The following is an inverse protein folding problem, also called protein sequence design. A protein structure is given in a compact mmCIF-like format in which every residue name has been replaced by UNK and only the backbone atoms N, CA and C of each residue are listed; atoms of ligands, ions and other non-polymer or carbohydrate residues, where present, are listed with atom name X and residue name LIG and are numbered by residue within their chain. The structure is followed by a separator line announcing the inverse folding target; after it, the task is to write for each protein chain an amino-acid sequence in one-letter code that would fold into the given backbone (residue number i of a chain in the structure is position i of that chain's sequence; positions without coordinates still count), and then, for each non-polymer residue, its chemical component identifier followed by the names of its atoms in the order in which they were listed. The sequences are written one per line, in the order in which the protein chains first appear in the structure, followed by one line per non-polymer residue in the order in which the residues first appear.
data_IF_174819950365
#
_entry.id   IF_174819950365
#
_cell.length_a   1.000
_cell.length_b   1.000
_cell.length_c   1.000
_cell.angle_alpha   90.00
_cell.angle_beta   90.00
_cell.angle_gamma   90.00
#
_symmetry.space_group_name_H-M   'P 1'
#
loop_
_entity.id
_entity.type
_entity.pdbx_description
1 polymer ?
#
# COMPACT_ATOMS: atom_id res chain seq x y z
N UNK A 1 0.30 -9.01 16.22
CA UNK A 1 -1.05 -9.52 15.26
C UNK A 1 -0.12 -10.62 14.30
N UNK A 2 -0.79 -11.66 14.56
CA UNK A 2 -0.22 -12.97 13.54
C UNK A 2 -0.97 -13.04 12.12
N UNK A 3 -2.53 -12.61 12.53
CA UNK A 3 -3.06 -12.26 11.29
C UNK A 3 -3.08 -11.10 10.14
N UNK A 4 -1.93 -10.47 10.39
CA UNK A 4 -1.99 -9.50 9.64
C UNK A 4 -0.70 -9.33 9.15
N UNK A 5 -0.37 -9.32 7.46
CA UNK A 5 0.51 -9.02 6.67
C UNK A 5 0.72 -7.64 6.78
N UNK A 6 2.19 -7.00 7.49
CA UNK A 6 2.79 -6.09 7.28
C UNK A 6 3.82 -5.75 5.88
N UNK A 7 3.39 -4.74 4.51
CA UNK A 7 4.63 -4.73 3.50
C UNK A 7 5.31 -3.47 3.54
N UNK A 8 6.24 -3.51 3.36
CA UNK A 8 7.09 -2.12 3.16
C UNK A 8 7.47 -1.72 1.61
N UNK A 9 7.11 -0.47 0.95
CA UNK A 9 7.96 -0.43 -0.26
C UNK A 9 9.14 -0.71 -0.18
N UNK A 10 9.99 -0.86 -0.95
CA UNK A 10 11.55 -1.02 -1.08
C UNK A 10 11.55 -0.93 -2.46
N UNK A 11 11.26 0.27 -3.09
CA UNK A 11 11.98 0.38 -4.16
C UNK A 11 12.44 1.94 -4.14
N UNK A 12 13.59 2.06 -4.43
CA UNK A 12 14.73 2.69 -4.25
C UNK A 12 14.09 4.51 -4.23
N UNK A 13 13.15 4.31 -5.63
CA UNK A 13 12.98 5.61 -5.60
C UNK A 13 11.91 6.48 -4.71
N UNK A 14 11.22 5.55 -3.59
CA UNK A 14 10.35 6.38 -2.46
C UNK A 14 10.96 5.49 -1.33
N UNK A 15 11.80 5.16 -1.40
CA UNK A 15 12.56 4.36 0.18
C UNK A 15 13.63 5.60 0.35
N UNK A 16 14.23 6.07 -0.47
CA UNK A 16 15.19 7.65 -0.15
C UNK A 16 14.01 9.01 0.55
N UNK A 17 12.55 9.33 -0.16
CA UNK A 17 11.96 10.03 0.36
C UNK A 17 11.97 10.03 1.81
N UNK A 18 12.00 11.49 1.94
CA UNK A 18 11.75 11.61 3.59
C UNK A 18 9.98 10.84 3.96
N UNK A 19 10.23 10.40 5.70
CA UNK A 19 9.21 9.67 5.71
C UNK A 19 7.65 10.10 5.30
N UNK A 20 7.23 11.39 5.76
CA UNK A 20 6.35 11.82 5.39
C UNK A 20 5.59 11.57 4.16
N UNK A 21 6.70 12.19 2.84
CA UNK A 21 6.71 11.73 1.54
C UNK A 21 6.26 10.64 1.32
N UNK A 22 6.99 9.31 2.19
CA UNK A 22 7.05 7.92 2.39
C UNK A 22 5.24 7.57 2.41
N UNK A 23 4.72 8.50 3.53
CA UNK A 23 3.27 8.08 3.95
C UNK A 23 2.30 8.88 3.09
N UNK A 24 3.05 10.40 2.36
CA UNK A 24 1.89 10.34 1.45
C UNK A 24 1.66 9.27 -0.24
N UNK A 25 3.25 8.66 -0.49
CA UNK A 25 2.67 8.13 -1.37
C UNK A 25 1.93 6.56 -0.91
N UNK A 26 2.21 6.31 0.55
CA UNK A 26 1.08 5.29 0.53
C UNK A 26 -0.32 5.55 0.47
N UNK A 27 -0.37 6.66 1.30
CA UNK A 27 -2.29 7.56 1.24
C UNK A 27 -2.68 7.53 -0.16
N UNK A 28 -1.37 7.69 -0.88
CA UNK A 28 -2.59 7.91 -2.55
C UNK A 28 -2.32 6.19 -2.83
N UNK A 29 -1.57 5.18 -3.04
CA UNK A 29 -1.95 4.31 -3.59
C UNK A 29 -2.82 3.64 -2.73
N UNK A 30 -3.19 3.91 -1.53
CA UNK A 30 -4.09 3.14 -0.50
C UNK A 30 -5.86 3.46 -1.23
N UNK A 31 -5.63 5.38 -1.44
CA UNK A 31 -6.84 5.94 -1.97
C UNK A 31 -7.19 5.38 -3.49
N UNK A 32 -6.71 5.01 -4.46
CA UNK A 32 -6.46 4.74 -6.19
C UNK A 32 -7.22 3.01 -4.87
N UNK A 33 -7.17 2.28 -4.67
CA UNK A 33 -7.45 0.86 -4.11
C UNK A 33 -9.26 1.12 -3.59
N UNK A 34 -9.01 2.24 -2.37
CA UNK A 34 -10.17 2.30 -1.90
C UNK A 34 -11.42 2.73 -3.20
N UNK A 35 -10.82 4.11 -3.64
CA UNK A 35 -11.64 4.66 -5.48
C UNK A 35 -12.40 3.08 -5.90
N UNK A 36 -11.94 2.59 -5.84
CA UNK A 36 -12.24 1.28 -6.85
C UNK A 36 -13.36 0.00 -5.99
N UNK A 37 -13.09 0.20 -5.13
CA UNK A 37 -14.16 -0.33 -4.26
C UNK A 37 -13.41 -1.87 -3.74
N UNK A 38 -11.68 -1.62 -3.94
CA UNK A 38 -11.30 -3.14 -4.33
C UNK A 38 -10.52 -3.60 -2.69
N UNK A 39 -10.44 -2.68 -1.83
CA UNK A 39 -9.86 -3.03 -0.28
C UNK A 39 -10.09 -1.57 0.51
N UNK A 40 -10.56 -2.26 1.49
CA UNK A 40 -10.23 -0.43 2.80
C UNK A 40 -9.49 -1.00 3.89
N UNK A 41 -8.68 -0.15 4.40
CA UNK A 41 -8.25 0.12 5.58
C UNK A 41 -7.17 -1.01 5.65
N UNK A 42 -6.30 -0.18 4.28
CA UNK A 42 -5.06 -1.43 4.18
C UNK A 42 -3.77 -0.38 4.72
N UNK A 43 -4.12 0.84 4.77
CA UNK A 43 -3.09 1.30 5.45
C UNK A 43 -2.35 1.46 6.73
N UNK A 44 -0.91 1.27 6.71
CA UNK A 44 -0.23 0.50 7.87
C UNK A 44 -0.46 1.90 9.17
N UNK A 45 -0.31 1.61 10.92
CA UNK A 45 -0.81 2.58 11.30
C UNK A 45 0.36 3.47 11.09
N UNK A 46 -0.36 4.55 11.81
CA UNK A 46 0.52 6.18 11.71
C UNK A 46 1.75 6.08 12.76
N UNK A 47 1.69 5.19 13.57
CA UNK A 47 2.75 5.39 14.89
C UNK A 47 4.06 3.51 14.38
N UNK A 48 3.74 3.16 12.76
CA UNK A 48 4.36 2.09 12.09
C UNK A 48 5.44 2.95 11.01
N UNK A 49 6.55 1.62 10.58
CA UNK A 49 6.98 2.52 9.48
C UNK A 49 6.07 3.11 8.23
N UNK A 50 5.98 3.30 7.23
CA UNK A 50 5.18 3.54 5.60
C UNK A 50 5.29 2.12 5.78
N UNK A 51 4.06 2.09 5.30
CA UNK A 51 3.68 0.19 4.03
C UNK A 51 2.03 -0.10 4.26
N UNK A 52 1.81 -1.04 4.11
CA UNK A 52 0.47 -1.46 3.95
C UNK A 52 0.37 -2.43 5.03
N UNK A 53 -0.88 -2.76 5.36
CA UNK A 53 -0.97 -3.73 6.41
C UNK A 53 -2.34 -4.25 6.10
N UNK A 54 -2.06 -5.63 5.60
CA UNK A 54 -3.12 -6.76 5.15
C UNK A 54 -3.91 -7.46 5.83
N UNK A 55 -5.02 -7.52 6.42
CA UNK A 55 -5.82 -8.38 7.34
C UNK A 55 -5.60 -9.84 6.66
N UNK A 56 -4.74 -10.72 6.96
CA UNK A 56 -5.32 -12.43 6.58
C UNK A 56 -5.80 -13.25 7.68
N UNK A 57 -6.77 -12.51 8.58
CA UNK A 57 -7.62 -13.44 9.84
C UNK A 57 -8.51 -14.41 8.97
N UNK A 58 -9.33 -15.81 9.86
CA UNK A 58 -9.78 -16.39 9.47
C UNK A 58 -11.38 -15.93 8.57
N UNK A 59 -11.89 -14.65 8.24
CA UNK A 59 -13.16 -14.13 7.78
C UNK A 59 -12.54 -13.41 6.24
N UNK A 60 -11.46 -13.55 5.68
CA UNK A 60 -10.62 -13.10 4.76
C UNK A 60 -10.18 -14.67 3.76
N UNK A 61 -11.18 -14.47 2.51
CA UNK A 61 -10.23 -16.08 1.67
C UNK A 61 -9.21 -15.45 1.14
N UNK A 62 -8.56 -16.41 0.97
CA UNK A 62 -7.30 -16.53 0.04
C UNK A 62 -7.40 -16.29 -0.99
N UNK A 63 -8.27 -16.75 -1.83
CA UNK A 63 -8.95 -15.98 -3.19
C UNK A 63 -8.86 -14.58 -3.31
N UNK A 64 -9.47 -13.89 -2.42
CA UNK A 64 -9.82 -12.31 -2.12
C UNK A 64 -8.23 -11.50 -2.12
N UNK A 65 -7.38 -11.97 -1.22
CA UNK A 65 -6.50 -11.26 -1.05
C UNK A 65 -5.51 -11.87 -2.42
N UNK A 66 -5.57 -13.03 -3.51
CA UNK A 66 -5.08 -13.12 -4.05
C UNK A 66 -5.50 -12.15 -5.72
N UNK A 67 -6.51 -11.45 -5.29
CA UNK A 67 -7.09 -11.03 -6.45
C UNK A 67 -7.13 -9.48 -5.89
N UNK A 68 -6.33 -8.99 -4.70
CA UNK A 68 -5.73 -7.41 -4.09
C UNK A 68 -4.67 -7.57 -5.10
N UNK A 69 -3.21 -8.80 -4.77
CA UNK A 69 -2.01 -8.38 -5.56
C UNK A 69 -1.64 -7.36 -6.70
N UNK A 70 -2.55 -7.74 -7.74
CA UNK A 70 -2.77 -7.36 -8.93
C UNK A 70 -3.09 -5.79 -9.10
N UNK A 71 -4.46 -5.53 -8.18
CA UNK A 71 -4.24 -4.32 -7.94
C UNK A 71 -3.10 -3.09 -7.13
N UNK A 72 -2.61 -4.25 -6.21
CA UNK A 72 -1.45 -3.55 -5.95
C UNK A 72 -0.54 -3.01 -6.39
N UNK A 73 0.12 -3.51 -7.60
CA UNK A 73 1.15 -3.65 -8.59
C UNK A 73 0.30 -2.26 -9.22
N UNK A 74 -0.76 -1.74 -9.94
CA UNK A 74 -1.69 -1.42 -10.60
C UNK A 74 -1.59 0.02 -9.70
N UNK A 75 -1.93 -0.04 -8.68
CA UNK A 75 -2.01 1.72 -7.94
C UNK A 75 -0.24 2.03 -7.60
N UNK A 76 0.57 0.63 -7.07
CA UNK A 76 1.82 1.34 -7.07
C UNK A 76 2.29 1.87 -8.24
N UNK A 77 2.08 1.43 -9.69
CA UNK A 77 2.92 2.02 -10.73
C UNK A 77 2.18 3.43 -11.15
N UNK A 78 0.71 3.76 -10.30
CA UNK A 78 -0.04 4.81 -10.63
C UNK A 78 0.25 6.30 -9.50
N UNK A 79 0.73 5.38 -8.86
CA UNK A 79 1.35 6.15 -7.78
C UNK A 79 2.62 6.71 -7.67
N UNK A 80 3.60 5.62 -8.33
CA UNK A 80 4.76 6.04 -8.58
C UNK A 80 5.09 6.93 -9.97
N UNK A 81 4.21 6.65 -10.78
CA UNK A 81 3.84 7.61 -12.02
C UNK A 81 3.54 9.64 -11.63
N UNK A 82 3.02 9.36 -10.65
CA UNK A 82 2.70 10.83 -10.25
C UNK A 82 3.66 11.22 -9.22
N UNK A 83 4.87 10.73 -8.57
CA UNK A 83 6.19 10.89 -7.99
C UNK A 83 6.50 12.46 -9.26
N UNK A 84 7.21 13.33 -8.45
CA UNK A 84 7.60 14.15 -9.52
C UNK A 84 8.87 13.58 -10.00
N UNK A 85 9.50 13.43 -11.33
CA UNK A 85 10.30 12.90 -11.80
C UNK A 85 11.49 13.79 -10.78
N UNK A 86 12.69 13.15 -10.80
CA UNK A 86 13.83 13.63 -10.04
C UNK A 86 14.28 14.38 -11.81
N UNK A 87 14.49 16.23 -10.86
CA UNK A 87 15.05 16.70 -12.23
C UNK A 87 16.38 16.89 -12.43
#
# INVERSE_FOLDING_TARGET
SNTSVCLKVVDPAVAKLPVDAQWTFVKDLVALIEKDGIAYDIANHRDAPPGLRIWCGATVEASDVEKLLPWLDWAYTKAKEALPKAA
#
